data_IF_701160564591
#
_entry.id   IF_701160564591
#
_cell.length_a   1.000
_cell.length_b   1.000
_cell.length_c   1.000
_cell.angle_alpha   90.00
_cell.angle_beta   90.00
_cell.angle_gamma   90.00
#
_symmetry.space_group_name_H-M   'P 1'
#
loop_
_entity.id
_entity.type
_entity.pdbx_description
1 polymer ?
#
# COMPACT_ATOMS: atom_id res chain seq x y z
N UNK A 1 29.73 -13.74 23.74
CA UNK A 1 29.25 -13.21 22.46
C UNK A 1 28.19 -13.05 22.06
N UNK A 2 27.21 -12.43 21.72
CA UNK A 2 25.81 -12.39 21.64
C UNK A 2 25.59 -13.98 20.87
N UNK A 3 24.46 -14.00 20.64
CA UNK A 3 24.06 -15.46 20.70
C UNK A 3 23.87 -15.06 18.65
N UNK A 4 23.59 -13.55 18.11
CA UNK A 4 23.52 -13.75 16.92
C UNK A 4 24.91 -13.08 16.26
N UNK A 5 25.84 -12.95 16.98
CA UNK A 5 27.52 -13.10 16.40
C UNK A 5 27.72 -14.25 15.38
N UNK A 6 28.32 -13.53 14.54
CA UNK A 6 28.58 -14.63 12.72
C UNK A 6 27.19 -15.27 12.01
N UNK A 7 26.00 -14.36 12.62
CA UNK A 7 24.91 -14.90 11.72
C UNK A 7 24.97 -13.97 10.68
N UNK A 8 24.01 -14.03 9.43
CA UNK A 8 23.43 -13.30 9.14
C UNK A 8 21.89 -13.72 8.78
N UNK A 9 20.88 -12.86 8.67
CA UNK A 9 19.20 -13.14 8.32
C UNK A 9 19.16 -13.35 7.65
N UNK A 10 18.60 -13.49 6.11
CA UNK A 10 18.58 -13.33 4.65
C UNK A 10 17.07 -13.72 5.22
N UNK A 11 16.23 -12.36 4.33
CA UNK A 11 14.50 -12.49 4.44
C UNK A 11 13.84 -13.26 3.45
N UNK A 12 12.93 -13.94 3.70
CA UNK A 12 11.90 -14.85 2.81
C UNK A 12 11.03 -13.75 2.75
N UNK A 13 10.75 -13.65 1.31
CA UNK A 13 9.62 -12.82 0.88
C UNK A 13 8.72 -13.02 0.30
N UNK A 14 8.36 -12.51 -0.93
CA UNK A 14 6.96 -12.72 -1.54
C UNK A 14 7.37 -12.55 -3.24
N UNK A 15 6.68 -13.34 -4.09
CA UNK A 15 6.62 -12.87 -5.44
C UNK A 15 8.06 -13.33 -6.40
N UNK A 16 8.53 -12.59 -7.31
CA UNK A 16 10.26 -12.81 -7.77
C UNK A 16 11.24 -13.52 -6.87
N UNK A 17 11.51 -11.87 -5.93
CA UNK A 17 12.55 -12.36 -4.55
C UNK A 17 12.39 -13.57 -3.84
N UNK A 18 11.06 -13.95 -3.80
CA UNK A 18 10.69 -15.52 -2.99
C UNK A 18 11.52 -16.69 -3.99
N UNK A 19 11.11 -16.61 -5.07
CA UNK A 19 11.67 -17.27 -5.92
C UNK A 19 13.21 -17.75 -6.89
N UNK A 20 13.71 -16.48 -6.67
CA UNK A 20 15.07 -15.95 -6.58
C UNK A 20 16.16 -16.42 -5.29
N UNK A 21 15.23 -16.63 -4.12
CA UNK A 21 15.68 -16.74 -3.19
C UNK A 21 16.09 -18.45 -3.20
N UNK A 22 15.13 -19.12 -3.25
CA UNK A 22 15.14 -20.66 -3.70
C UNK A 22 16.42 -21.28 -4.15
N UNK A 23 16.82 -20.09 -5.41
CA UNK A 23 18.18 -20.65 -6.58
C UNK A 23 19.31 -20.25 -5.61
N UNK A 24 19.38 -18.70 -5.17
CA UNK A 24 20.66 -18.02 -4.54
C UNK A 24 20.93 -18.53 -3.38
N UNK A 25 20.25 -18.81 -2.43
CA UNK A 25 20.24 -19.16 -0.65
C UNK A 25 21.02 -20.13 -0.04
N UNK A 26 20.86 -21.29 -1.15
CA UNK A 26 21.79 -22.65 -1.04
C UNK A 26 23.18 -22.11 -1.25
N UNK A 27 23.28 -21.96 -2.61
CA UNK A 27 24.72 -20.90 -2.69
C UNK A 27 25.49 -19.91 -1.93
N UNK A 28 24.70 -19.41 -1.63
CA UNK A 28 25.47 -18.06 -0.48
C UNK A 28 25.88 -19.06 0.54
N UNK A 29 24.97 -20.33 1.01
CA UNK A 29 25.34 -20.76 2.43
C UNK A 29 26.59 -21.43 2.45
N UNK A 30 26.54 -21.89 1.17
CA UNK A 30 27.83 -23.12 1.02
C UNK A 30 29.57 -22.13 1.27
N UNK A 31 28.93 -20.99 0.79
CA UNK A 31 30.24 -20.57 0.87
C UNK A 31 30.45 -19.28 1.76
N UNK A 32 29.36 -19.19 2.64
CA UNK A 32 29.75 -18.56 3.88
C UNK A 32 30.10 -19.49 4.95
N UNK A 33 29.35 -20.68 4.70
CA UNK A 33 29.88 -21.72 6.08
C UNK A 33 31.67 -21.99 6.03
N UNK A 34 32.18 -21.85 4.42
CA UNK A 34 33.91 -21.74 4.75
C UNK A 34 34.46 -20.64 5.71
N UNK A 35 33.75 -19.55 6.07
CA UNK A 35 33.95 -18.36 6.97
C UNK A 35 33.61 -19.09 8.06
N UNK A 36 32.79 -19.68 8.55
CA UNK A 36 31.98 -19.97 10.04
C UNK A 36 31.24 -19.19 9.96
N UNK A 37 30.20 -18.21 9.05
CA UNK A 37 29.22 -17.34 9.27
C UNK A 37 27.91 -18.63 8.99
N UNK A 38 26.85 -18.51 9.72
CA UNK A 38 25.59 -18.90 9.48
C UNK A 38 24.83 -18.14 8.93
N UNK A 39 23.97 -18.41 7.62
CA UNK A 39 22.81 -17.49 7.23
C UNK A 39 21.27 -18.18 8.17
N UNK A 40 20.89 -17.55 8.41
CA UNK A 40 19.17 -17.85 8.60
C UNK A 40 18.25 -17.31 7.99
N UNK A 41 17.10 -18.43 7.90
CA UNK A 41 16.04 -17.83 6.89
C UNK A 41 15.23 -17.12 8.15
N UNK A 42 14.70 -15.94 8.06
CA UNK A 42 13.50 -15.34 8.71
C UNK A 42 12.32 -14.72 7.73
N UNK A 43 11.34 -15.91 8.01
CA UNK A 43 10.14 -15.25 6.61
C UNK A 43 9.40 -13.85 7.38
N UNK A 44 9.02 -13.24 6.22
CA UNK A 44 8.47 -11.73 6.53
C UNK A 44 7.28 -11.64 5.17
N UNK A 45 7.25 -12.40 4.49
CA UNK A 45 6.18 -12.68 3.52
C UNK A 45 5.08 -12.40 3.67
N UNK A 46 3.87 -12.01 3.19
CA UNK A 46 2.57 -11.72 3.59
C UNK A 46 1.88 -12.54 3.78
N UNK A 47 2.18 -14.20 3.34
CA UNK A 47 1.30 -15.30 4.24
C UNK A 47 2.19 -15.44 5.52
N UNK A 48 3.17 -15.52 5.68
CA UNK A 48 4.20 -15.52 7.45
C UNK A 48 3.53 -14.82 8.24
N UNK A 49 3.33 -13.35 7.96
CA UNK A 49 2.61 -12.29 8.52
C UNK A 49 1.20 -12.45 8.66
N UNK A 50 0.24 -13.04 7.90
CA UNK A 50 -1.30 -13.21 8.22
C UNK A 50 -1.36 -14.20 9.39
N UNK A 51 -0.30 -15.14 8.92
CA UNK A 51 -0.49 -16.70 10.28
C UNK A 51 0.08 -15.77 11.17
N UNK A 52 1.30 -15.07 11.66
CA UNK A 52 1.62 -14.62 12.69
C UNK A 52 0.64 -13.97 13.38
N UNK A 53 -0.41 -13.36 12.76
CA UNK A 53 -1.63 -12.55 14.12
C UNK A 53 -2.40 -13.55 14.43
N UNK A 54 -2.67 -14.62 14.06
CA UNK A 54 -3.94 -15.54 14.47
C UNK A 54 -3.04 -17.36 14.79
N UNK A 55 -2.10 -16.77 15.73
CA UNK A 55 -1.79 -18.44 15.67
C UNK A 55 -2.80 -19.32 16.64
N UNK A 56 -4.02 -18.49 17.48
CA UNK A 56 -5.06 -19.40 18.33
C UNK A 56 -5.86 -20.15 17.54
N UNK A 57 -5.97 -19.90 15.95
CA UNK A 57 -6.54 -20.02 14.92
C UNK A 57 -6.05 -21.30 14.00
N UNK A 58 -4.64 -21.78 14.29
CA UNK A 58 -3.89 -22.31 13.59
C UNK A 58 -3.33 -23.52 14.88
N UNK A 59 -3.39 -25.37 14.23
CA UNK A 59 -2.92 -26.31 14.60
C UNK A 59 -1.35 -26.13 15.33
N UNK A 60 -0.51 -26.58 15.78
CA UNK A 60 0.39 -26.28 16.84
C UNK A 60 1.62 -26.39 15.21
N UNK A 61 1.66 -27.41 14.35
CA UNK A 61 2.23 -27.99 12.94
C UNK A 61 2.32 -26.71 11.69
N UNK A 62 1.10 -25.83 12.07
CA UNK A 62 0.44 -24.33 11.30
C UNK A 62 0.96 -23.00 11.25
N UNK A 63 1.46 -23.10 12.97
CA UNK A 63 1.96 -22.07 13.88
C UNK A 63 3.03 -21.79 13.27
N UNK A 64 3.55 -20.14 13.04
CA UNK A 64 4.75 -19.59 12.43
C UNK A 64 5.28 -18.65 13.45
N UNK A 65 6.57 -18.51 13.66
CA UNK A 65 7.10 -17.38 14.24
C UNK A 65 7.15 -15.92 13.98
N UNK A 66 6.83 -15.27 14.20
CA UNK A 66 6.47 -13.70 14.16
C UNK A 66 8.07 -13.24 13.39
N UNK A 67 8.23 -13.31 12.54
CA UNK A 67 9.17 -13.00 11.92
C UNK A 67 9.68 -11.78 11.51
N UNK A 68 8.70 -11.22 11.59
CA UNK A 68 8.96 -9.42 11.79
C UNK A 68 9.43 -8.75 13.02
N UNK A 69 8.64 -9.32 13.93
CA UNK A 69 8.72 -9.07 15.39
C UNK A 69 10.35 -9.53 16.01
N UNK A 70 10.55 -11.04 15.38
CA UNK A 70 11.95 -11.25 15.39
C UNK A 70 13.49 -10.49 15.06
N UNK A 71 12.86 -10.02 13.68
CA UNK A 71 13.58 -8.72 13.48
C UNK A 71 13.51 -6.95 13.59
N UNK A 72 12.12 -6.97 14.21
CA UNK A 72 12.00 -5.60 14.80
C UNK A 72 13.21 -5.42 16.05
N UNK A 73 13.16 -6.79 16.83
CA UNK A 73 13.99 -7.00 18.23
C UNK A 73 15.59 -7.15 17.95
N UNK A 74 15.70 -7.42 16.96
CA UNK A 74 17.09 -7.66 16.09
C UNK A 74 17.69 -6.72 15.81
N UNK A 75 16.99 -5.48 15.77
CA UNK A 75 17.39 -4.15 15.33
C UNK A 75 18.29 -3.41 16.11
N UNK A 76 17.76 -3.82 17.48
CA UNK A 76 18.10 -3.13 18.48
C UNK A 76 19.29 -3.83 18.97
N UNK A 77 20.09 -5.00 18.96
CA UNK A 77 21.21 -5.90 19.04
C UNK A 77 22.53 -5.05 18.24
N UNK A 78 23.57 -4.51 18.87
CA UNK A 78 24.76 -3.77 17.73
C UNK A 78 25.30 -5.19 17.06
N UNK A 79 25.07 -6.44 17.05
CA UNK A 79 25.90 -7.62 16.37
C UNK A 79 24.55 -8.01 15.26
N UNK A 80 23.56 -7.24 15.10
CA UNK A 80 22.63 -6.89 13.87
C UNK A 80 23.07 -7.53 12.89
N UNK A 81 22.77 -7.96 12.04
CA UNK A 81 22.76 -8.22 10.40
C UNK A 81 22.17 -9.12 9.50
N UNK A 82 21.24 -8.37 8.93
CA UNK A 82 20.24 -8.87 7.89
C UNK A 82 20.26 -8.38 6.61
N UNK A 83 19.84 -9.26 5.70
CA UNK A 83 19.54 -9.07 4.25
C UNK A 83 18.52 -8.87 3.57
N UNK A 84 18.09 -7.66 3.90
CA UNK A 84 16.50 -7.28 3.38
C UNK A 84 16.14 -7.72 1.69
N UNK A 85 15.30 -8.14 1.32
CA UNK A 85 14.95 -8.13 0.04
C UNK A 85 13.69 -7.02 -0.22
N UNK A 86 13.22 -6.97 -1.52
CA UNK A 86 11.68 -6.65 -1.87
C UNK A 86 10.46 -7.66 -1.32
N UNK A 87 9.46 -6.96 -0.96
CA UNK A 87 8.55 -7.57 0.16
C UNK A 87 7.14 -6.57 -0.30
N UNK A 88 5.84 -7.43 -0.53
CA UNK A 88 4.93 -6.97 -0.68
C UNK A 88 3.91 -5.85 0.12
N UNK A 89 3.66 -4.90 0.21
CA UNK A 89 3.34 -3.58 1.05
C UNK A 89 2.08 -3.75 0.58
N UNK A 90 0.87 -5.09 1.30
CA UNK A 90 -0.19 -5.00 0.73
C UNK A 90 -1.49 -3.95 0.24
N UNK A 91 -1.89 -4.16 -0.58
CA UNK A 91 -3.12 -3.21 -0.54
C UNK A 91 -4.38 -4.43 -0.01
N UNK A 92 -5.24 -3.77 0.49
CA UNK A 92 -6.67 -4.79 0.81
C UNK A 92 -7.13 -5.63 -0.65
N UNK A 93 -7.02 -5.77 -1.79
CA UNK A 93 -7.16 -6.83 -2.25
C UNK A 93 -6.28 -8.10 -2.11
N UNK A 94 -5.07 -7.26 -2.17
CA UNK A 94 -3.79 -8.64 -2.18
C UNK A 94 -4.35 -9.38 -1.15
N UNK A 95 -4.09 -8.97 0.51
CA UNK A 95 -4.27 -9.18 1.38
C UNK A 95 -5.86 -10.58 1.42
N UNK A 96 -6.89 -10.32 1.06
CA UNK A 96 -8.08 -10.90 0.46
C UNK A 96 -7.87 -11.99 0.02
N UNK A 97 -6.91 -12.09 -1.08
CA UNK A 97 -6.41 -12.46 -2.08
C UNK A 97 -5.47 -13.79 -1.06
N UNK A 98 -4.46 -13.32 -0.37
CA UNK A 98 -3.68 -14.03 0.31
C UNK A 98 -4.68 -14.85 1.52
N UNK A 99 -5.55 -14.21 2.24
CA UNK A 99 -5.86 -15.04 3.11
C UNK A 99 -7.13 -15.88 2.69
N UNK A 100 -7.57 -16.13 0.98
CA UNK A 100 -8.17 -17.00 0.30
C UNK A 100 -7.69 -18.24 0.16
N UNK A 101 -6.40 -17.52 -0.31
CA UNK A 101 -5.06 -18.64 -0.42
C UNK A 101 -4.70 -19.18 0.41
N UNK A 102 -4.77 -19.15 1.47
CA UNK A 102 -4.19 -20.09 2.55
C UNK A 102 -5.45 -20.64 3.45
N UNK A 103 -6.86 -19.71 3.40
CA UNK A 103 -7.87 -20.54 3.69
C UNK A 103 -8.11 -22.30 2.79
N UNK A 104 -8.50 -21.69 1.68
CA UNK A 104 -7.82 -23.00 0.52
C UNK A 104 -6.89 -24.00 1.04
N UNK A 105 -5.43 -24.13 1.81
CA UNK A 105 -4.45 -24.70 2.01
C UNK A 105 -4.76 -25.35 3.26
N UNK A 106 -6.43 -24.74 4.07
CA UNK A 106 -6.39 -25.83 5.48
C UNK A 106 -6.15 -24.45 7.20
N UNK A 107 -5.52 -23.22 6.21
CA UNK A 107 -5.66 -22.67 7.30
C UNK A 107 -6.89 -22.05 8.09
N UNK A 108 -6.93 -22.41 9.33
CA UNK A 108 -8.90 -21.46 9.69
C UNK A 108 -8.74 -20.25 10.28
N UNK A 109 -7.93 -19.55 9.68
CA UNK A 109 -7.83 -18.16 10.05
C UNK A 109 -9.24 -16.97 9.11
N UNK A 110 -9.20 -16.43 10.27
CA UNK A 110 -10.44 -15.30 9.45
C UNK A 110 -11.15 -14.48 8.61
N UNK A 111 -11.86 -14.33 7.91
CA UNK A 111 -11.39 -13.50 6.58
C UNK A 111 -11.81 -12.06 7.11
N UNK A 112 -11.09 -11.23 6.15
CA UNK A 112 -11.27 -9.87 6.69
C UNK A 112 -12.59 -8.92 6.32
N UNK A 113 -13.03 -8.45 7.73
CA UNK A 113 -13.71 -7.92 7.62
C UNK A 113 -13.84 -5.95 7.35
N UNK A 114 -14.29 -6.11 5.78
CA UNK A 114 -14.50 -4.38 5.27
C UNK A 114 -14.98 -3.57 6.18
N UNK A 115 -16.20 -4.11 6.82
CA UNK A 115 -16.94 -2.71 7.92
C UNK A 115 -17.53 -3.80 9.32
N UNK A 116 -16.32 -3.63 9.98
CA UNK A 116 -16.70 -4.34 11.55
C UNK A 116 -18.05 -3.74 11.94
N UNK A 117 -18.65 -4.37 12.43
CA UNK A 117 -20.25 -3.93 13.21
C UNK A 117 -19.58 -4.78 14.63
N UNK A 118 -18.89 -5.67 14.70
CA UNK A 118 -19.07 -6.19 15.99
C UNK A 118 -17.33 -5.99 16.84
N UNK A 119 -17.41 -5.95 18.14
CA UNK A 119 -15.67 -5.91 19.00
C UNK A 119 -14.84 -6.98 18.59
N UNK A 120 -15.46 -8.02 18.10
CA UNK A 120 -14.52 -9.19 17.80
C UNK A 120 -14.23 -8.72 16.38
N UNK A 121 -14.62 -8.40 15.13
CA UNK A 121 -14.35 -7.92 13.93
C UNK A 121 -13.69 -6.75 13.83
N UNK A 122 -13.80 -5.81 14.52
CA UNK A 122 -12.55 -4.89 15.09
C UNK A 122 -11.40 -4.91 15.22
N UNK A 123 -11.38 -5.78 15.95
CA UNK A 123 -10.06 -6.59 16.72
C UNK A 123 -9.55 -7.51 15.34
N UNK A 124 -10.03 -8.31 15.22
CA UNK A 124 -9.98 -8.78 13.76
C UNK A 124 -9.28 -8.14 12.53
N UNK A 125 -10.19 -6.68 12.36
CA UNK A 125 -9.63 -5.99 11.33
C UNK A 125 -8.48 -5.24 11.39
N UNK A 126 -7.97 -4.78 13.37
CA UNK A 126 -7.01 -4.02 13.69
C UNK A 126 -5.69 -4.92 13.76
N UNK A 127 -5.75 -6.31 13.78
CA UNK A 127 -4.36 -7.66 13.54
C UNK A 127 -4.28 -7.41 11.88
N UNK A 128 -5.18 -7.88 10.79
CA UNK A 128 -4.80 -7.50 9.58
C UNK A 128 -4.52 -5.94 9.15
N UNK A 129 -4.73 -5.18 9.47
CA UNK A 129 -4.12 -3.54 9.71
C UNK A 129 -2.74 -3.45 10.06
N UNK A 130 -2.23 -4.32 11.05
CA UNK A 130 -0.72 -4.64 11.27
C UNK A 130 0.10 -5.14 9.92
N UNK A 131 -1.00 -6.04 9.02
CA UNK A 131 -0.33 -6.94 7.94
C UNK A 131 -0.05 -5.70 6.92
N UNK A 132 -1.38 -4.76 6.62
CA UNK A 132 -1.26 -4.39 5.44
C UNK A 132 -0.41 -2.59 5.31
N UNK A 133 -0.45 -2.26 4.13
CA UNK A 133 0.79 -1.51 3.08
C UNK A 133 1.95 -2.02 3.93
N UNK A 134 2.87 -0.49 4.24
CA UNK A 134 4.14 -0.76 4.45
C UNK A 134 4.57 -1.08 6.10
N UNK A 135 4.06 -2.58 6.44
CA UNK A 135 4.30 -2.87 7.63
C UNK A 135 5.79 -3.16 8.00
N UNK A 136 6.56 -3.56 7.04
CA UNK A 136 7.63 -4.56 7.17
C UNK A 136 8.79 -3.08 7.24
N UNK A 137 8.85 -2.30 6.09
CA UNK A 137 9.63 -1.41 6.99
C UNK A 137 10.38 -0.31 7.65
N UNK A 138 8.99 0.24 8.40
CA UNK A 138 8.92 1.28 9.23
C UNK A 138 9.81 0.03 10.89
N UNK A 139 9.68 -0.92 10.84
CA UNK A 139 10.00 -1.78 11.92
C UNK A 139 11.70 -2.28 11.69
N UNK A 140 11.94 -2.22 10.30
CA UNK A 140 13.63 -2.69 9.87
C UNK A 140 14.41 -1.68 9.98
N UNK A 141 14.10 0.10 9.75
CA UNK A 141 14.78 0.76 9.94
C UNK A 141 15.15 1.92 10.83
N UNK A 142 15.82 1.49 11.72
CA UNK A 142 16.39 1.78 13.07
C UNK A 142 17.76 2.86 12.68
N UNK A 143 17.84 3.42 11.54
CA UNK A 143 18.77 3.93 11.10
C UNK A 143 18.71 4.84 9.49
N UNK A 144 19.56 5.28 8.99
CA UNK A 144 19.51 6.38 7.71
C UNK A 144 19.94 5.92 6.61
N UNK A 145 18.87 6.29 5.12
CA UNK A 145 19.50 4.67 4.18
C UNK A 145 20.69 5.94 3.51
N UNK A 146 21.81 5.37 3.31
CA UNK A 146 22.85 5.07 1.93
C UNK A 146 22.64 4.58 0.62
N UNK A 147 22.36 5.17 -0.47
CA UNK A 147 21.10 4.33 -1.48
C UNK A 147 22.00 4.92 -2.68
N UNK A 148 23.28 4.15 -3.31
CA UNK A 148 24.12 4.67 -4.43
C UNK A 148 23.97 3.29 -5.39
N UNK A 149 24.09 3.71 -6.27
CA UNK A 149 25.01 2.85 -7.57
C UNK A 149 25.97 2.61 -7.60
N UNK A 150 26.23 1.05 -7.65
CA UNK A 150 28.01 0.74 -7.47
C UNK A 150 28.41 1.14 -9.04
N UNK A 151 29.67 1.24 -8.71
CA UNK A 151 30.68 2.33 -9.57
C UNK A 151 30.45 0.98 -10.96
N UNK A 152 30.88 -0.43 -10.50
CA UNK A 152 30.78 -1.29 -11.53
C UNK A 152 29.37 -1.15 -12.37
N UNK A 153 27.95 -1.25 -11.69
CA UNK A 153 26.75 -1.02 -12.05
C UNK A 153 27.04 -0.07 -13.07
N UNK A 154 27.26 1.41 -13.01
CA UNK A 154 27.29 2.37 -13.73
C UNK A 154 28.20 2.28 -15.02
N UNK A 155 29.45 1.43 -14.97
CA UNK A 155 30.55 1.26 -16.02
C UNK A 155 29.72 -0.02 -16.92
N UNK A 156 29.31 -0.76 -16.51
CA UNK A 156 28.30 -1.43 -17.44
C UNK A 156 27.01 -0.64 -18.27
N UNK A 157 26.53 0.19 -17.81
CA UNK A 157 25.29 0.96 -18.32
C UNK A 157 25.77 1.61 -19.10
N UNK A 158 26.97 1.98 -19.14
CA UNK A 158 27.85 3.00 -20.15
C UNK A 158 28.14 2.28 -21.49
N UNK A 159 28.39 0.61 -21.22
CA UNK A 159 29.27 -0.06 -22.12
C UNK A 159 28.15 -0.76 -22.69
N UNK A 160 26.90 -1.12 -22.11
CA UNK A 160 25.48 -1.70 -22.58
C UNK A 160 24.29 -0.64 -22.20
N UNK A 161 24.10 0.17 -23.09
CA UNK A 161 22.95 1.38 -22.27
C UNK A 161 21.49 0.43 -22.96
N UNK A 162 20.75 0.85 -21.75
CA UNK A 162 19.35 0.98 -21.96
C UNK A 162 18.86 1.41 -22.66
N UNK A 163 17.83 1.02 -23.58
CA UNK A 163 16.58 1.94 -24.28
C UNK A 163 16.19 3.23 -23.18
N UNK A 164 16.48 4.17 -24.26
CA UNK A 164 15.70 5.45 -23.41
C UNK A 164 15.05 6.44 -24.26
N UNK A 165 13.79 6.38 -24.22
CA UNK A 165 12.70 6.81 -25.45
C UNK A 165 13.04 8.50 -25.19
N UNK A 166 13.28 8.82 -27.18
CA UNK A 166 13.61 10.01 -27.41
C UNK A 166 12.68 10.75 -27.14
N UNK A 167 13.02 12.32 -26.56
CA UNK A 167 11.92 13.73 -26.04
C UNK A 167 12.17 14.74 -27.22
N UNK A 168 10.97 14.23 -27.94
CA UNK A 168 10.50 15.89 -28.17
C UNK A 168 10.09 16.91 -27.42
N UNK A 169 10.48 17.97 -28.28
CA UNK A 169 9.90 19.46 -27.37
C UNK A 169 8.86 19.81 -28.02
N UNK A 170 7.95 19.56 -28.73
CA UNK A 170 6.36 19.22 -28.63
C UNK A 170 5.92 18.44 -28.00
N UNK A 171 6.52 17.49 -26.96
CA UNK A 171 5.39 17.29 -25.82
C UNK A 171 4.93 17.60 -25.18
N UNK A 172 3.72 17.12 -25.09
CA UNK A 172 2.33 17.82 -24.10
C UNK A 172 2.51 17.10 -22.91
N UNK A 173 3.27 16.27 -22.24
CA UNK A 173 3.11 15.40 -21.06
C UNK A 173 3.79 16.16 -20.16
N UNK A 174 2.77 16.62 -18.87
CA UNK A 174 3.38 17.34 -17.69
C UNK A 174 2.79 16.88 -16.31
N UNK A 175 3.12 17.33 -15.21
CA UNK A 175 2.46 16.63 -14.01
C UNK A 175 1.56 17.74 -13.45
N UNK A 176 0.40 17.59 -12.82
CA UNK A 176 -0.66 19.12 -12.72
C UNK A 176 -0.68 18.01 -11.20
N UNK A 177 -0.75 19.34 -10.30
CA UNK A 177 -1.18 19.07 -8.78
C UNK A 177 -2.34 20.27 -8.37
N UNK A 178 -2.21 20.02 -6.94
CA UNK A 178 -3.48 21.01 -6.29
C UNK A 178 -2.70 22.25 -6.07
N UNK A 179 -3.26 23.49 -6.62
CA UNK A 179 -3.26 24.77 -6.28
C UNK A 179 -3.99 25.12 -5.19
N UNK A 180 -3.64 24.61 -4.15
CA UNK A 180 -4.52 25.12 -2.87
C UNK A 180 -5.12 23.98 -1.95
N UNK A 181 -5.31 23.70 -0.87
CA UNK A 181 -6.68 22.78 -0.04
C UNK A 181 -5.84 21.53 -0.14
N UNK A 182 -4.34 21.56 -0.86
CA UNK A 182 -3.59 19.71 -0.32
C UNK A 182 -2.93 20.15 1.20
N UNK A 183 -2.07 19.23 1.63
CA UNK A 183 -1.22 18.69 2.56
C UNK A 183 -0.37 20.27 2.69
N UNK A 184 0.55 20.43 1.57
CA UNK A 184 1.27 21.71 1.46
C UNK A 184 1.13 23.27 1.81
N UNK A 185 -0.43 23.08 1.41
CA UNK A 185 -1.25 24.50 1.89
C UNK A 185 -1.70 24.45 3.08
N UNK A 186 -1.41 23.26 3.77
CA UNK A 186 -1.82 23.26 5.35
C UNK A 186 -1.15 23.34 6.34
N UNK A 187 -0.08 22.68 6.09
CA UNK A 187 0.90 22.10 7.15
C UNK A 187 1.13 23.51 7.73
N UNK A 188 1.08 23.23 9.02
CA UNK A 188 1.82 23.45 10.51
C UNK A 188 3.20 22.65 10.89
N UNK A 189 4.00 22.95 11.49
CA UNK A 189 5.09 22.60 12.09
C UNK A 189 5.85 23.01 13.32
N UNK A 190 5.64 22.61 14.31
CA UNK A 190 6.81 22.69 15.36
C UNK A 190 7.30 21.95 16.43
N UNK A 191 8.58 22.29 16.79
CA UNK A 191 9.07 21.80 17.93
C UNK A 191 9.42 21.81 19.03
N UNK A 192 9.22 20.28 19.82
CA UNK A 192 9.33 20.71 21.28
C UNK A 192 10.53 20.90 22.22
N UNK A 193 10.46 21.97 23.16
CA UNK A 193 11.52 22.07 24.06
C UNK A 193 12.07 21.12 24.84
N UNK A 194 11.09 20.25 25.61
CA UNK A 194 11.49 19.05 26.84
C UNK A 194 10.18 18.27 26.14
N UNK A 195 10.74 16.88 26.86
CA UNK A 195 9.34 15.63 26.88
C UNK A 195 8.30 16.02 28.08
N UNK A 196 7.38 15.77 26.37
CA UNK A 196 5.52 16.30 27.28
C UNK A 196 4.95 15.36 26.66
N UNK A 197 3.29 15.46 26.85
CA UNK A 197 2.67 14.68 26.25
C UNK A 197 1.46 15.46 25.08
N UNK A 198 1.10 15.37 24.14
CA UNK A 198 0.16 16.52 23.36
C UNK A 198 -1.11 15.68 23.15
N UNK A 199 -2.40 16.41 22.56
CA UNK A 199 -3.77 15.46 22.73
C UNK A 199 -3.62 15.97 21.02
N UNK A 200 -4.25 15.45 20.80
CA UNK A 200 -5.00 15.03 19.13
C UNK A 200 -6.59 15.50 19.61
N UNK A 201 -7.39 16.72 19.07
CA UNK A 201 -8.76 16.83 19.41
C UNK A 201 -9.31 17.51 18.08
N UNK A 202 -10.16 16.83 17.82
CA UNK A 202 -11.54 17.40 17.33
C UNK A 202 -12.43 18.08 17.97
N UNK A 203 -12.71 19.31 17.96
CA UNK A 203 -14.09 20.21 18.60
C UNK A 203 -14.64 20.13 17.35
N UNK A 204 -16.59 19.89 17.40
CA UNK A 204 -17.16 20.21 16.31
C UNK A 204 -17.57 21.56 16.45
N UNK A 205 -18.73 21.86 15.18
CA UNK A 205 -19.17 23.33 15.05
C UNK A 205 -19.92 23.70 16.87
N UNK A 206 -20.74 22.47 17.47
CA UNK A 206 -21.07 23.27 18.31
C UNK A 206 -20.29 23.35 19.93
N UNK A 207 -19.08 23.16 19.39
CA UNK A 207 -17.70 23.34 20.37
C UNK A 207 -17.60 22.01 21.48
N UNK A 208 -18.30 20.97 21.08
CA UNK A 208 -18.30 19.35 22.09
C UNK A 208 -16.59 19.12 21.37
N UNK A 209 -15.47 19.13 22.14
CA UNK A 209 -14.42 18.27 22.00
C UNK A 209 -14.69 16.96 22.44
N UNK A 210 -13.41 16.12 21.34
CA UNK A 210 -13.46 14.57 21.34
C UNK A 210 -11.88 14.29 21.07
N UNK A 211 -11.76 13.69 21.89
CA UNK A 211 -10.11 13.01 22.19
C UNK A 211 -9.90 12.22 21.12
N UNK A 212 -9.28 12.24 20.09
CA UNK A 212 -8.88 11.26 19.13
C UNK A 212 -7.49 10.75 19.50
N UNK A 213 -6.11 11.52 19.91
CA UNK A 213 -5.27 10.76 20.42
C UNK A 213 -4.35 10.69 21.36
N UNK A 214 -4.08 10.86 22.51
CA UNK A 214 -2.32 11.18 23.04
C UNK A 214 -1.09 10.37 22.86
N UNK A 215 -0.17 11.16 22.53
CA UNK A 215 1.19 11.29 22.08
C UNK A 215 2.69 11.64 23.06
N UNK A 216 3.45 11.02 23.43
CA UNK A 216 3.77 11.30 24.45
C UNK A 216 5.38 11.57 23.04
N UNK A 217 5.84 12.90 23.56
CA UNK A 217 7.05 13.15 22.41
C UNK A 217 8.25 13.69 23.44
N UNK A 218 9.45 13.40 22.57
CA UNK A 218 10.65 13.68 23.41
C UNK A 218 11.38 15.14 22.77
N UNK A 219 12.45 15.29 24.09
CA UNK A 219 12.67 16.99 23.45
C UNK A 219 13.70 16.78 22.23
N UNK A 220 13.43 18.24 21.55
CA UNK A 220 13.31 18.28 20.60
C UNK A 220 12.32 17.46 19.17
N UNK A 221 11.71 17.02 19.62
CA UNK A 221 11.12 15.84 18.25
C UNK A 221 9.96 17.07 17.35
N UNK A 222 10.26 16.81 16.35
CA UNK A 222 9.42 17.80 15.15
C UNK A 222 8.21 17.58 15.02
N UNK A 223 7.13 17.92 15.29
CA UNK A 223 6.41 17.31 14.94
C UNK A 223 4.85 18.17 13.97
N UNK A 224 3.85 18.12 13.08
CA UNK A 224 3.70 18.41 11.68
C UNK A 224 2.19 18.05 11.75
N UNK A 225 1.27 19.22 11.20
CA UNK A 225 -0.51 18.98 11.51
C UNK A 225 -0.67 19.63 10.27
N UNK A 226 -1.37 18.67 9.41
CA UNK A 226 -1.48 18.92 7.64
C UNK A 226 -2.84 18.38 7.49
N UNK A 227 -3.91 19.04 6.46
CA UNK A 227 -5.29 18.33 6.04
C UNK A 227 -5.37 18.82 4.37
N UNK A 228 -6.11 17.51 3.93
CA UNK A 228 -6.41 18.04 2.60
C UNK A 228 -7.82 18.00 2.51
N UNK A 229 -8.50 18.87 1.90
CA UNK A 229 -9.89 19.36 1.53
C UNK A 229 -10.29 18.39 0.42
N UNK A 230 -11.68 17.79 1.04
CA UNK A 230 -11.82 16.20 0.15
C UNK A 230 -12.45 17.53 -1.40
N UNK A 231 -13.25 18.76 -1.12
CA UNK A 231 -14.33 18.98 -2.28
C UNK A 231 -13.29 20.06 -3.14
N UNK A 232 -12.42 20.44 -2.49
CA UNK A 232 -11.33 20.59 -3.61
C UNK A 232 -10.05 19.54 -4.52
N UNK A 233 -10.41 18.90 -3.78
CA UNK A 233 -9.34 17.38 -4.25
C UNK A 233 -10.18 17.44 -5.79
N UNK A 234 -11.78 16.79 -5.45
CA UNK A 234 -12.62 16.96 -6.34
C UNK A 234 -12.90 17.62 -7.65
N UNK A 235 -13.11 18.93 -6.77
CA UNK A 235 -12.63 20.12 -7.93
C UNK A 235 -11.90 19.85 -8.85
N UNK A 236 -10.76 19.53 -8.54
CA UNK A 236 -9.09 19.53 -9.07
C UNK A 236 -9.21 18.34 -9.78
N UNK A 237 -9.91 16.89 -9.27
CA UNK A 237 -9.79 16.26 -10.23
C UNK A 237 -10.80 16.20 -11.42
N UNK A 238 -11.99 16.94 -11.52
CA UNK A 238 -12.57 17.42 -12.73
C UNK A 238 -12.47 18.24 -13.38
N UNK A 239 -11.62 19.14 -13.11
CA UNK A 239 -10.83 20.41 -13.75
C UNK A 239 -9.46 19.28 -14.82
N UNK A 240 -9.09 18.79 -13.89
CA UNK A 240 -7.58 18.18 -15.04
C UNK A 240 -8.31 16.96 -16.13
N UNK A 241 -9.27 16.12 -15.51
CA UNK A 241 -10.15 15.60 -16.75
C UNK A 241 -10.92 16.19 -17.93
N UNK A 242 -11.05 17.50 -17.85
CA UNK A 242 -11.78 18.42 -18.70
C UNK A 242 -10.98 19.04 -19.28
N UNK A 243 -8.73 19.40 -18.59
CA UNK A 243 -8.71 20.03 -19.45
C UNK A 243 -7.51 18.73 -20.45
N UNK A 244 -7.54 17.41 -20.07
CA UNK A 244 -7.34 16.29 -20.38
C UNK A 244 -7.89 15.78 -21.68
N UNK A 245 -9.25 16.11 -21.35
CA UNK A 245 -10.50 15.39 -22.61
C UNK A 245 -10.10 16.61 -23.76
N UNK A 246 -10.19 17.79 -23.48
CA UNK A 246 -10.02 19.45 -23.91
C UNK A 246 -8.90 19.43 -24.90
N UNK A 247 -7.93 19.20 -24.43
CA UNK A 247 -6.33 18.94 -24.96
C UNK A 247 -6.26 17.51 -25.95
N UNK A 248 -6.70 16.32 -25.54
CA UNK A 248 -6.66 15.55 -26.19
C UNK A 248 -5.36 14.40 -25.72
N UNK A 249 -4.68 14.52 -24.25
CA UNK A 249 -3.79 13.82 -23.69
C UNK A 249 -4.09 12.89 -22.72
N UNK A 250 -3.68 11.90 -22.59
CA UNK A 250 -4.19 10.73 -21.55
C UNK A 250 -4.27 11.17 -20.55
N UNK A 251 -5.21 10.79 -19.42
CA UNK A 251 -5.19 11.45 -18.04
C UNK A 251 -4.55 10.01 -17.56
N UNK A 252 -3.74 10.00 -16.17
CA UNK A 252 -3.27 9.29 -15.37
C UNK A 252 -3.28 9.87 -14.12
N UNK A 253 -3.41 8.95 -13.19
CA UNK A 253 -3.36 8.91 -11.33
C UNK A 253 -1.95 8.60 -11.15
N UNK A 254 -1.02 9.43 -10.10
CA UNK A 254 0.11 8.79 -9.61
C UNK A 254 0.06 9.06 -8.22
N UNK A 255 -0.60 8.17 -7.34
CA UNK A 255 -0.23 8.31 -6.21
C UNK A 255 0.31 7.00 -5.46
N UNK A 256 0.74 6.98 -4.00
CA UNK A 256 1.09 5.44 -3.23
C UNK A 256 0.35 5.37 -2.55
N UNK A 257 -0.85 4.70 -3.05
CA UNK A 257 -1.90 4.14 -2.00
C UNK A 257 -1.44 2.72 -0.81
N UNK A 258 -0.32 2.20 -1.39
CA UNK A 258 -0.26 1.17 -0.71
C UNK A 258 0.77 1.35 1.01
N UNK A 259 1.55 2.77 0.51
CA UNK A 259 2.62 3.26 1.35
C UNK A 259 1.45 3.81 2.84
N UNK A 260 1.09 4.63 2.22
CA UNK A 260 -0.06 5.92 2.64
C UNK A 260 -1.33 4.79 2.54
N UNK A 261 -1.65 3.69 3.93
CA UNK A 261 -2.21 2.96 3.94
C UNK A 261 -3.65 3.83 4.14
N UNK A 262 -3.88 5.10 4.40
CA UNK A 262 -5.28 5.69 5.08
C UNK A 262 -5.56 6.47 3.92
N UNK A 263 -5.02 7.60 3.72
CA UNK A 263 -5.01 8.68 2.56
C UNK A 263 -4.86 8.98 1.68
N UNK A 264 -4.21 7.83 0.93
CA UNK A 264 -4.53 7.73 -0.37
C UNK A 264 -5.10 6.67 -1.24
N UNK A 265 -5.33 5.65 -0.80
CA UNK A 265 -6.71 4.81 -1.35
C UNK A 265 -8.08 5.49 -0.74
N UNK A 266 -8.43 7.18 -0.11
CA UNK A 266 -9.00 7.70 0.01
C UNK A 266 -9.13 8.89 -1.35
N UNK A 267 -7.82 9.54 -1.94
CA UNK A 267 -7.73 10.18 -2.67
C UNK A 267 -8.03 9.25 -4.08
N UNK A 268 -7.42 8.29 -3.81
CA UNK A 268 -8.08 7.14 -5.55
C UNK A 268 -9.44 6.97 -5.61
N UNK A 269 -10.36 6.51 -4.37
CA UNK A 269 -11.08 6.64 -4.30
C UNK A 269 -12.20 7.68 -4.52
N UNK A 270 -11.62 9.19 -4.31
CA UNK A 270 -12.01 10.25 -4.84
C UNK A 270 -12.03 10.47 -6.42
N UNK A 271 -10.72 9.72 -7.18
CA UNK A 271 -10.55 9.74 -8.57
C UNK A 271 -11.67 9.27 -8.95
N UNK A 272 -11.96 7.76 -8.67
CA UNK A 272 -12.57 7.04 -9.29
C UNK A 272 -14.36 7.27 -9.07
N UNK A 273 -14.67 7.95 -7.97
CA UNK A 273 -16.06 8.59 -8.35
C UNK A 273 -16.43 9.93 -9.29
N UNK A 274 -15.45 10.46 -9.49
CA UNK A 274 -14.85 11.66 -10.40
C UNK A 274 -14.97 11.19 -10.68
N UNK A 275 -14.19 10.08 -11.95
CA UNK A 275 -14.21 9.50 -13.74
C UNK A 275 -15.54 9.28 -13.92
N UNK A 276 -15.85 8.13 -12.76
CA UNK A 276 -17.13 7.25 -13.04
C UNK A 276 -18.70 8.02 -12.81
N UNK A 277 -18.28 9.22 -12.66
CA UNK A 277 -19.63 10.31 -11.63
C UNK A 277 -20.67 9.63 -12.31
N UNK A 278 -20.85 9.76 -13.53
CA UNK A 278 -22.24 9.60 -13.89
C UNK A 278 -23.24 7.86 -13.83
N UNK A 279 -21.98 6.93 -13.30
CA UNK A 279 -22.02 5.70 -13.40
C UNK A 279 -22.70 5.53 -11.65
N UNK A 280 -21.72 6.05 -10.45
CA UNK A 280 -22.23 5.97 -9.68
C UNK A 280 -23.30 6.66 -9.06
N UNK A 281 -23.77 8.03 -10.03
CA UNK A 281 -25.10 8.59 -9.54
C UNK A 281 -26.23 7.64 -9.80
N UNK A 282 -26.02 7.30 -10.83
CA UNK A 282 -27.04 6.35 -11.34
C UNK A 282 -26.81 4.70 -10.33
N UNK A 283 -26.02 3.92 -10.21
CA UNK A 283 -26.20 2.99 -9.69
C UNK A 283 -25.83 3.20 -7.88
N UNK A 284 -25.70 3.52 -7.31
CA UNK A 284 -25.06 4.53 -5.88
C UNK A 284 -25.53 3.35 -4.98
N UNK A 285 -26.95 4.17 -5.15
CA UNK A 285 -27.75 2.75 -3.91
C UNK A 285 -27.62 1.26 -4.13
N UNK A 286 -27.30 0.55 -5.46
CA UNK A 286 -27.24 -0.83 -5.91
C UNK A 286 -25.89 -0.55 -5.43
N UNK A 287 -24.67 -0.51 -5.59
CA UNK A 287 -23.40 -0.37 -5.40
C UNK A 287 -23.51 -0.44 -3.85
N UNK A 288 -23.84 0.92 -3.10
CA UNK A 288 -24.30 0.72 -1.56
C UNK A 288 -24.68 -0.92 -0.58
N UNK A 289 -25.36 -1.12 -1.47
CA UNK A 289 -25.94 -2.78 -0.95
C UNK A 289 -25.05 -3.60 -1.27
N UNK A 290 -24.60 -3.65 -2.19
CA UNK A 290 -23.54 -4.50 -2.73
C UNK A 290 -22.32 -4.40 -2.12
N UNK A 291 -22.27 -3.55 -1.26
CA UNK A 291 -20.78 -2.77 -0.64
C UNK A 291 -19.69 -2.58 -1.11
N UNK A 292 -19.98 -1.83 -2.54
CA UNK A 292 -18.90 -1.85 -3.57
C UNK A 292 -18.06 -0.53 -2.39
N UNK A 293 -16.05 -0.97 -2.93
CA UNK A 293 -15.86 0.50 -1.91
C UNK A 293 -15.10 0.92 -3.44
N UNK A 294 -15.14 2.04 -3.65
CA UNK A 294 -14.10 3.11 -4.79
C UNK A 294 -12.48 2.88 -4.38
N UNK A 295 -12.55 3.49 -2.95
CA UNK A 295 -10.70 3.48 -2.49
C UNK A 295 -10.20 2.17 -2.95
N UNK A 296 -10.80 1.23 -3.26
CA UNK A 296 -10.21 -0.29 -3.83
C UNK A 296 -10.07 -0.29 -5.21
N UNK A 297 -10.74 0.81 -6.20
CA UNK A 297 -10.59 0.73 -7.37
C UNK A 297 -11.81 0.43 -7.70
N UNK A 298 -11.56 1.18 -9.24
CA UNK A 298 -13.10 -0.26 -10.63
C UNK A 298 -13.01 -1.56 -10.27
N UNK A 299 -11.89 -2.26 -10.13
CA UNK A 299 -11.94 -3.72 -9.94
C UNK A 299 -13.02 -4.08 -8.59
N UNK A 300 -13.25 -3.67 -7.51
CA UNK A 300 -14.18 -3.57 -6.48
C UNK A 300 -15.44 -3.45 -7.27
N UNK A 301 -15.62 -2.69 -8.13
CA UNK A 301 -17.32 -2.82 -8.99
C UNK A 301 -17.55 -4.27 -9.82
N UNK A 302 -16.38 -4.18 -10.43
CA UNK A 302 -16.17 -5.81 -11.25
C UNK A 302 -16.49 -6.89 -10.42
N UNK A 303 -15.70 -6.95 -9.37
CA UNK A 303 -16.13 -7.99 -8.09
C UNK A 303 -17.44 -8.14 -7.74
N UNK A 304 -18.36 -6.66 -6.94
CA UNK A 304 -19.91 -7.00 -6.80
C UNK A 304 -20.89 -7.44 -7.55
N UNK A 305 -20.37 -6.91 -8.95
CA UNK A 305 -21.14 -6.92 -9.90
C UNK A 305 -21.68 -8.55 -10.37
N UNK A 306 -20.26 -9.36 -10.36
CA UNK A 306 -19.87 -10.28 -10.88
C UNK A 306 -21.52 -11.32 -10.67
N UNK A 307 -21.72 -11.45 -9.58
CA UNK A 307 -23.47 -12.25 -8.83
C UNK A 307 -24.47 -11.81 -9.65
N UNK A 308 -24.95 -10.45 -9.99
CA UNK A 308 -25.66 -10.26 -10.31
C UNK A 308 -26.54 -10.54 -11.50
N UNK A 309 -28.00 -10.14 -11.45
CA UNK A 309 -28.36 -11.16 -12.65
C UNK A 309 -27.87 -9.95 -14.05
N UNK A 310 -28.14 -11.23 -14.93
CA UNK A 310 -27.30 -10.68 -16.29
C UNK A 310 -27.97 -9.22 -16.97
N UNK A 311 -28.81 -9.20 -16.98
CA UNK A 311 -30.12 -7.78 -17.47
C UNK A 311 -29.27 -6.55 -16.30
N UNK A 312 -28.84 -6.86 -15.42
CA UNK A 312 -28.09 -5.69 -14.58
C UNK A 312 -26.71 -5.38 -14.75
N UNK A 313 -26.00 -6.58 -14.52
CA UNK A 313 -24.79 -7.25 -14.86
C UNK A 313 -24.49 -6.17 -16.26
N UNK A 314 -25.11 -6.59 -17.21
CA UNK A 314 -24.76 -6.20 -18.91
C UNK A 314 -25.13 -4.40 -18.95
N UNK A 315 -26.23 -4.39 -18.08
CA UNK A 315 -26.24 -2.60 -18.19
C UNK A 315 -25.14 -2.03 -17.46
N UNK A 316 -24.93 -2.30 -16.03
CA UNK A 316 -23.44 -1.40 -15.72
C UNK A 316 -22.70 -1.43 -16.36
N UNK A 317 -21.57 -2.54 -16.85
CA UNK A 317 -20.89 -3.32 -17.84
C UNK A 317 -21.05 -1.23 -18.92
N UNK A 318 -22.09 -1.46 -19.76
CA UNK A 318 -23.03 -0.82 -20.83
C UNK A 318 -22.01 0.94 -20.34
N UNK A 319 -23.22 1.15 -19.04
CA UNK A 319 -22.76 2.13 -18.29
C UNK A 319 -21.37 3.16 -18.12
N UNK A 320 -20.28 2.15 -17.61
CA UNK A 320 -19.07 2.37 -17.26
C UNK A 320 -17.92 2.28 -19.09
N UNK A 321 -19.06 1.75 -20.61
CA UNK A 321 -18.03 1.91 -21.06
C UNK A 321 -18.28 3.37 -21.42
N UNK A 322 -19.84 3.43 -21.15
CA UNK A 322 -20.13 5.21 -21.35
C UNK A 322 -19.53 6.35 -20.87
N UNK A 323 -19.00 5.72 -20.08
CA UNK A 323 -18.02 7.14 -19.18
C UNK A 323 -16.55 7.45 -20.05
N UNK A 324 -16.14 6.10 -20.31
CA UNK A 324 -15.19 5.67 -21.32
C UNK A 324 -15.54 7.10 -23.12
N UNK A 325 -16.61 6.86 -23.02
CA UNK A 325 -17.01 7.52 -24.37
C UNK A 325 -16.94 9.36 -23.92
N UNK A 326 -17.15 9.55 -22.42
CA UNK A 326 -17.08 11.25 -22.00
C UNK A 326 -16.19 11.75 -21.49
N UNK A 327 -15.51 10.84 -21.03
CA UNK A 327 -14.00 11.29 -20.28
C UNK A 327 -12.87 10.87 -21.06
N UNK A 328 -11.75 12.04 -20.47
CA UNK A 328 -10.89 11.35 -21.90
C UNK A 328 -9.98 10.38 -21.60
N UNK A 329 -8.87 9.40 -22.10
CA UNK A 329 -8.58 8.25 -22.24
C UNK A 329 -7.94 8.13 -21.65
N UNK A 330 -7.87 7.07 -20.86
CA UNK A 330 -6.82 6.80 -19.28
C UNK A 330 -5.87 6.11 -19.38
N UNK A 331 -4.48 5.98 -19.07
CA UNK A 331 -4.12 5.38 -18.94
C UNK A 331 -4.23 3.86 -18.55
N UNK A 332 -3.13 2.99 -19.21
CA UNK A 332 -3.74 1.40 -19.07
C UNK A 332 -2.24 0.57 -18.60
N UNK A 333 -2.58 -0.39 -17.56
CA UNK A 333 -1.69 -0.93 -16.67
C UNK A 333 -1.58 -2.31 -17.45
N UNK A 334 -2.59 -2.42 -18.30
CA UNK A 334 -2.58 -4.10 -18.89
C UNK A 334 -3.98 -3.64 -20.34
N UNK A 335 -3.55 -2.95 -21.30
CA UNK A 335 -4.56 -2.58 -22.39
C UNK A 335 -4.81 -4.40 -23.12
N UNK A 336 -4.32 -5.12 -23.12
CA UNK A 336 -4.79 -6.44 -23.49
C UNK A 336 -6.06 -6.96 -23.03
N UNK A 337 -5.49 -6.72 -21.69
CA UNK A 337 -6.63 -7.31 -20.81
C UNK A 337 -7.70 -5.99 -20.26
N UNK A 338 -7.84 -4.70 -20.27
CA UNK A 338 -8.34 -3.66 -20.13
C UNK A 338 -8.53 -3.44 -18.64
N UNK A 339 -7.37 -3.42 -18.37
CA UNK A 339 -6.82 -3.20 -16.67
C UNK A 339 -6.40 -1.47 -17.08
N UNK A 340 -7.21 -0.57 -16.47
CA UNK A 340 -6.97 0.80 -16.64
C UNK A 340 -5.88 1.15 -15.46
N UNK A 341 -5.77 1.96 -15.17
CA UNK A 341 -4.59 3.08 -14.37
C UNK A 341 -5.92 2.78 -12.59
N UNK A 342 -7.14 2.80 -13.14
CA UNK A 342 -8.23 3.21 -12.16
C UNK A 342 -8.69 2.18 -11.59
N UNK A 343 -8.16 0.74 -12.05
CA UNK A 343 -8.78 -0.91 -11.93
C UNK A 343 -8.12 -0.66 -10.67
#
# INVERSE_FOLDING_TARGET
>A
MSEHANTIYYTLTDEAPSLATCSLLPIVRTFTAAAGITMKITDISLASRVLSQFPESLNKDQQVEDGLAFLGDLTQDPDCNFIKLPNISASIPQLKECIRELQSQGYEIPDFPEKPQSDDEKTIRARYGKTLGSAVNPVLREGNSDRRAPKAVKAYVRKYPHSMGPWSKASRTHADYMHGGDFFSSEKSFTTDKETTVRLEFVNQDGKAEVKKELPLEAGEVVDGMYMSCDKLREFFEESLEDAKATGVMWSLHVKATMMKVSHPIVFGHAVTVFYKDLFDKHGELFKRLGVNPNNGLGSVYEKIADLPRSLHDEIIEDIQACYATRPELAMVDSVKGISNLH
#
